data_IF_262514032277
#
_entry.id   IF_262514032277
#
_cell.length_a   1.000
_cell.length_b   1.000
_cell.length_c   1.000
_cell.angle_alpha   90.00
_cell.angle_beta   90.00
_cell.angle_gamma   90.00
#
_symmetry.space_group_name_H-M   'P 1'
#
loop_
_entity.id
_entity.type
_entity.pdbx_description
1 polymer ?
#
# COMPACT_ATOMS: atom_id res chain seq x y z
N UNK A 1 -12.36 -2.25 -5.20
CA UNK A 1 -11.23 -1.81 -4.60
C UNK A 1 -12.34 -0.70 -3.41
N UNK A 2 -12.47 -1.01 -1.98
CA UNK A 2 -13.16 -0.01 -0.65
C UNK A 2 -12.11 1.11 -0.56
N UNK A 3 -12.27 2.15 -1.15
CA UNK A 3 -11.64 3.31 -0.56
C UNK A 3 -11.84 3.70 0.62
N UNK A 4 -11.12 3.19 1.85
CA UNK A 4 -11.06 3.62 3.18
C UNK A 4 -11.23 5.18 3.69
N UNK A 5 -12.16 6.02 3.50
CA UNK A 5 -12.01 7.44 4.48
C UNK A 5 -10.89 7.07 6.08
N UNK A 6 -9.81 7.71 6.03
CA UNK A 6 -9.33 7.20 7.52
C UNK A 6 -8.82 8.36 8.06
N UNK A 7 -9.16 8.89 8.97
CA UNK A 7 -8.60 10.27 9.77
C UNK A 7 -7.51 8.90 11.04
N UNK A 8 -6.48 10.29 11.36
CA UNK A 8 -5.66 9.94 12.58
C UNK A 8 -5.27 10.69 12.93
N UNK A 9 -5.20 10.82 14.20
CA UNK A 9 -5.07 12.28 15.10
C UNK A 9 -3.89 11.58 16.00
N UNK A 10 -3.01 12.45 16.84
CA UNK A 10 -1.98 12.31 18.04
C UNK A 10 -2.71 11.70 19.12
N UNK A 11 -3.78 12.15 19.13
CA UNK A 11 -4.74 12.64 20.58
C UNK A 11 -5.92 12.34 20.04
N UNK A 12 -6.74 11.98 20.93
CA UNK A 12 -8.51 11.63 20.81
C UNK A 12 -9.12 13.06 21.01
N UNK A 13 -8.93 14.19 21.61
CA UNK A 13 -9.17 15.36 21.95
C UNK A 13 -9.13 16.11 20.51
N UNK A 14 -7.93 15.94 19.79
CA UNK A 14 -7.51 16.66 18.46
C UNK A 14 -8.53 15.97 17.39
N UNK A 15 -8.46 14.68 17.43
CA UNK A 15 -9.44 13.97 16.77
C UNK A 15 -10.35 14.58 16.56
N UNK A 16 -11.24 14.88 17.30
CA UNK A 16 -12.94 15.04 17.31
C UNK A 16 -12.85 16.80 16.76
N UNK A 17 -11.90 17.40 16.80
CA UNK A 17 -11.66 18.59 16.09
C UNK A 17 -11.75 18.53 15.10
N UNK A 18 -10.28 17.31 14.28
CA UNK A 18 -10.69 17.54 12.56
C UNK A 18 -11.75 16.75 12.02
N UNK A 19 -12.28 16.10 12.58
CA UNK A 19 -13.44 15.11 12.03
C UNK A 19 -14.72 16.66 12.02
N UNK A 20 -15.19 17.36 13.33
CA UNK A 20 -15.31 18.55 12.65
C UNK A 20 -15.74 18.96 11.96
N UNK A 21 -14.36 19.88 11.77
CA UNK A 21 -14.07 20.81 10.36
C UNK A 21 -14.05 19.87 9.28
N UNK A 22 -13.60 18.67 9.42
CA UNK A 22 -13.62 18.03 7.68
C UNK A 22 -15.06 17.92 7.56
N UNK A 23 -16.19 17.53 8.56
CA UNK A 23 -17.32 16.97 8.15
C UNK A 23 -18.03 18.73 8.09
N UNK A 24 -17.81 19.95 8.55
CA UNK A 24 -18.26 20.97 8.09
C UNK A 24 -18.13 21.51 6.54
N UNK A 25 -16.20 21.23 6.30
CA UNK A 25 -16.64 21.19 4.66
C UNK A 25 -17.41 20.44 3.84
N UNK A 26 -17.22 19.06 4.45
CA UNK A 26 -17.98 18.39 3.49
C UNK A 26 -19.32 18.84 3.26
N UNK A 27 -20.13 19.42 4.37
CA UNK A 27 -21.68 20.04 4.28
C UNK A 27 -21.45 20.93 3.60
N UNK A 28 -20.54 22.04 3.53
CA UNK A 28 -20.72 23.18 2.68
C UNK A 28 -20.55 23.01 1.25
N UNK A 29 -19.74 22.12 0.66
CA UNK A 29 -19.73 21.91 -0.02
C UNK A 29 -20.60 20.54 -1.30
N UNK A 30 -21.96 20.02 -0.13
CA UNK A 30 -22.79 18.83 -0.21
C UNK A 30 -21.84 17.61 -0.51
N UNK A 31 -20.36 17.26 -0.23
CA UNK A 31 -20.03 15.66 -0.78
C UNK A 31 -20.73 14.97 0.61
N UNK A 32 -21.03 13.56 0.24
CA UNK A 32 -21.14 12.63 0.87
C UNK A 32 -20.21 11.69 1.49
N UNK A 33 -20.32 11.04 2.56
CA UNK A 33 -18.92 10.01 2.56
C UNK A 33 -20.01 8.78 2.34
N UNK A 34 -19.64 7.56 2.19
CA UNK A 34 -20.17 6.20 2.18
C UNK A 34 -19.73 5.82 3.32
N UNK A 35 -20.75 5.28 5.00
CA UNK A 35 -20.61 5.09 5.78
C UNK A 35 -19.91 3.42 6.26
N UNK A 36 -20.09 2.80 5.12
CA UNK A 36 -19.96 1.20 4.28
C UNK A 36 -18.20 1.49 4.32
N UNK A 37 -17.92 2.55 3.86
CA UNK A 37 -16.33 3.04 3.37
C UNK A 37 -15.78 3.68 4.42
N UNK A 38 -16.21 4.08 5.49
CA UNK A 38 -15.55 5.25 6.78
C UNK A 38 -14.96 4.17 7.68
N UNK A 39 -13.64 4.79 8.58
CA UNK A 39 -13.12 4.21 9.63
C UNK A 39 -12.90 5.65 10.57
N UNK A 40 -13.13 5.75 11.55
CA UNK A 40 -12.98 7.04 12.15
C UNK A 40 -12.54 5.86 13.78
N UNK A 41 -11.41 6.54 14.28
CA UNK A 41 -11.10 6.23 15.92
C UNK A 41 -10.52 4.51 15.92
N UNK A 42 -9.95 4.08 14.76
CA UNK A 42 -9.37 2.30 14.45
C UNK A 42 -8.20 3.37 15.05
N UNK A 43 -7.24 2.07 15.76
CA UNK A 43 -5.65 2.18 16.00
C UNK A 43 -5.07 1.92 14.83
N UNK A 44 -5.65 0.87 13.77
CA UNK A 44 -4.33 1.03 12.11
C UNK A 44 -5.90 0.41 11.07
N UNK A 45 -5.51 0.71 9.61
CA UNK A 45 -6.44 0.28 8.88
C UNK A 45 -5.81 0.13 7.48
N UNK A 46 -6.18 -0.29 6.99
CA UNK A 46 -5.94 -0.53 5.24
C UNK A 46 -6.24 1.43 4.17
N UNK A 47 -5.46 1.99 4.11
CA UNK A 47 -5.41 2.70 3.36
C UNK A 47 -4.66 3.34 2.17
N UNK A 48 -5.11 3.42 0.55
CA UNK A 48 -4.61 3.57 -0.47
C UNK A 48 -3.86 2.01 -0.79
N UNK A 49 -3.80 1.03 -0.29
CA UNK A 49 -3.31 -0.50 -0.68
C UNK A 49 -2.11 -0.20 0.67
N UNK A 50 -1.69 0.25 1.47
CA UNK A 50 -1.25 0.39 2.21
C UNK A 50 -1.81 0.45 4.24
N UNK A 51 -1.01 -0.51 5.00
CA UNK A 51 -1.43 -0.62 5.95
C UNK A 51 -0.79 0.98 6.65
N UNK A 52 -1.93 1.60 7.66
CA UNK A 52 -1.46 2.39 8.62
C UNK A 52 -1.72 2.14 9.73
N UNK A 53 -0.71 1.96 10.77
CA UNK A 53 -0.78 1.52 12.23
C UNK A 53 -0.76 2.96 13.03
N UNK A 54 -0.44 2.61 14.23
CA UNK A 54 0.23 3.79 15.52
C UNK A 54 1.76 3.78 15.15
N UNK A 55 2.49 2.66 15.09
CA UNK A 55 3.77 2.74 14.18
C UNK A 55 4.00 3.18 13.13
N UNK A 56 3.14 3.66 12.56
CA UNK A 56 3.92 4.24 10.97
C UNK A 56 2.87 3.13 10.27
N UNK A 57 3.02 3.39 8.39
CA UNK A 57 3.12 3.28 7.68
C UNK A 57 3.87 1.42 7.35
N UNK A 58 2.85 0.12 7.43
CA UNK A 58 3.50 -1.01 7.22
C UNK A 58 3.44 -1.51 5.90
N UNK A 59 3.56 -2.42 5.47
CA UNK A 59 3.48 -3.29 4.25
C UNK A 59 2.46 -4.13 4.08
N UNK A 60 1.88 -3.89 2.89
CA UNK A 60 0.19 -4.48 3.09
C UNK A 60 0.47 -6.03 3.17
N UNK A 61 0.02 -6.86 4.62
CA UNK A 61 0.47 -8.23 4.43
C UNK A 61 -0.03 -9.49 3.71
N UNK A 62 -1.18 -9.01 3.02
CA UNK A 62 -1.84 -10.14 1.75
C UNK A 62 -0.89 -9.71 0.26
N UNK A 63 -0.48 -8.03 0.37
CA UNK A 63 0.98 -8.43 -0.71
C UNK A 63 2.21 -8.76 -0.69
N UNK A 64 2.74 -8.82 0.84
CA UNK A 64 3.60 -9.89 1.04
C UNK A 64 3.53 -11.69 0.42
N UNK A 65 2.34 -11.81 1.11
CA UNK A 65 1.76 -13.24 0.71
C UNK A 65 1.85 -13.64 -0.06
N UNK A 66 1.06 -12.47 -1.39
CA UNK A 66 1.04 -13.00 -2.71
C UNK A 66 2.37 -13.53 -3.55
N UNK A 67 3.53 -12.58 -2.84
CA UNK A 67 5.14 -12.85 -3.11
C UNK A 67 5.76 -13.90 -2.54
N UNK A 68 5.48 -14.48 -0.87
CA UNK A 68 5.56 -15.73 -0.60
C UNK A 68 5.15 -16.72 -1.40
N UNK A 69 4.03 -16.84 -1.25
CA UNK A 69 3.20 -18.05 -1.97
C UNK A 69 3.37 -18.38 -3.82
N UNK A 70 4.10 -17.43 -4.16
CA UNK A 70 4.04 -17.41 -5.68
C UNK A 70 5.03 -18.69 -6.00
N UNK A 71 4.82 -19.72 -6.85
CA UNK A 71 5.34 -20.40 -7.31
C UNK A 71 6.90 -20.17 -8.05
N UNK A 72 8.10 -20.51 -7.88
CA UNK A 72 9.24 -20.20 -8.78
C UNK A 72 8.87 -19.58 -10.27
N UNK A 73 9.42 -18.69 -10.57
CA UNK A 73 8.85 -18.11 -11.71
C UNK A 73 9.62 -18.56 -13.21
N UNK A 74 9.18 -19.22 -13.86
CA UNK A 74 9.55 -20.10 -15.13
C UNK A 74 10.00 -19.42 -15.97
N UNK A 75 9.47 -18.49 -16.83
CA UNK A 75 9.46 -17.69 -17.53
C UNK A 75 9.55 -16.24 -17.91
N UNK A 76 9.74 -15.72 -18.19
CA UNK A 76 10.84 -14.11 -18.71
C UNK A 76 9.18 -13.27 -18.25
N UNK A 77 7.76 -13.47 -18.06
CA UNK A 77 6.79 -12.56 -18.44
C UNK A 77 6.55 -13.01 -16.62
N UNK A 78 6.57 -14.06 -15.77
CA UNK A 78 6.31 -14.05 -14.51
C UNK A 78 7.57 -13.37 -13.59
N UNK A 79 8.73 -13.17 -14.31
CA UNK A 79 9.75 -12.95 -13.88
C UNK A 79 9.44 -11.23 -13.91
N UNK A 80 9.23 -10.88 -15.45
CA UNK A 80 8.66 -9.22 -14.94
C UNK A 80 7.60 -8.48 -14.12
N UNK A 81 6.16 -9.58 -14.26
CA UNK A 81 5.41 -9.03 -13.03
C UNK A 81 6.01 -9.86 -11.66
N UNK A 82 6.72 -10.34 -11.14
CA UNK A 82 7.54 -10.43 -9.73
C UNK A 82 8.41 -9.21 -9.69
N UNK A 83 8.96 -8.69 -10.29
CA UNK A 83 9.92 -7.15 -10.71
C UNK A 83 8.35 -6.42 -10.15
N UNK A 84 7.72 -6.18 -10.67
CA UNK A 84 6.81 -5.32 -10.54
C UNK A 84 6.08 -5.09 -9.29
N UNK A 85 5.55 -6.27 -8.39
CA UNK A 85 5.31 -6.58 -7.25
C UNK A 85 6.06 -6.40 -6.58
N UNK A 86 7.99 -6.91 -6.19
CA UNK A 86 8.54 -6.13 -5.49
C UNK A 86 8.64 -4.75 -5.38
N UNK A 87 8.51 -4.32 -6.55
CA UNK A 87 8.35 -3.01 -6.88
C UNK A 87 7.45 -2.09 -6.23
N UNK A 88 6.19 -2.47 -6.02
CA UNK A 88 5.80 -1.62 -5.02
C UNK A 88 5.33 -1.85 -3.64
N UNK A 89 6.49 -3.25 -3.21
CA UNK A 89 6.74 -3.14 -1.86
C UNK A 89 8.32 -2.73 -1.43
N UNK A 90 9.09 -2.44 -2.25
CA UNK A 90 10.08 -2.03 -2.50
C UNK A 90 11.29 -1.47 -0.98
N UNK A 91 9.86 -0.45 -0.88
CA UNK A 91 10.21 0.64 0.05
C UNK A 91 10.02 -0.59 1.54
N UNK A 92 10.13 -1.03 1.96
CA UNK A 92 9.77 -1.98 3.07
C UNK A 92 10.66 -3.35 2.85
N UNK A 93 11.96 -3.41 1.92
CA UNK A 93 12.22 -4.50 2.10
C UNK A 93 14.04 -3.72 2.00
N UNK A 94 14.87 -3.68 2.55
CA UNK A 94 16.08 -3.62 3.36
C UNK A 94 16.88 -3.73 2.24
N UNK A 95 17.85 -3.28 1.17
CA UNK A 95 18.25 -3.45 0.43
C UNK A 95 17.90 -4.11 -0.68
N UNK A 96 16.89 -3.88 -1.25
CA UNK A 96 15.55 -4.00 -2.37
C UNK A 96 16.74 -4.21 -3.67
N UNK A 97 17.06 -2.53 -3.40
CA UNK A 97 17.75 -2.92 -5.37
C UNK A 97 18.78 -4.02 -5.25
N UNK A 98 19.45 -4.09 -3.95
CA UNK A 98 20.82 -5.76 -4.19
C UNK A 98 20.31 -6.59 -4.48
N UNK A 99 18.57 -7.09 -3.63
CA UNK A 99 18.50 -8.16 -3.58
C UNK A 99 17.39 -8.91 -4.88
N UNK A 100 17.49 -7.51 -5.51
CA UNK A 100 16.46 -7.72 -7.09
C UNK A 100 17.59 -7.77 -8.01
N UNK A 101 18.82 -7.48 -7.75
CA UNK A 101 19.96 -7.62 -9.05
C UNK A 101 20.03 -9.08 -10.07
N UNK A 102 19.19 -10.43 -9.20
CA UNK A 102 19.36 -11.75 -9.92
C UNK A 102 18.10 -11.18 -11.14
N UNK A 103 16.95 -10.52 -10.87
CA UNK A 103 16.18 -10.38 -11.47
C UNK A 103 15.97 -9.54 -13.07
N UNK A 104 17.06 -8.54 -12.40
CA UNK A 104 17.42 -7.31 -13.33
C UNK A 104 18.21 -7.94 -14.38
N UNK A 105 19.31 -8.43 -13.74
CA UNK A 105 20.24 -8.93 -15.01
C UNK A 105 19.29 -10.22 -16.06
N UNK A 106 18.57 -11.27 -15.54
CA UNK A 106 17.77 -12.32 -16.40
C UNK A 106 17.13 -11.29 -17.00
N UNK A 107 16.71 -10.00 -16.85
CA UNK A 107 15.37 -9.41 -17.42
C UNK A 107 16.44 -8.65 -19.06
N UNK A 108 17.31 -8.10 -18.51
CA UNK A 108 18.55 -7.60 -19.41
C UNK A 108 19.20 -8.44 -20.54
N UNK A 109 19.58 -9.83 -20.04
CA UNK A 109 20.02 -10.49 -21.07
C UNK A 109 18.77 -11.32 -21.69
N UNK A 110 17.68 -11.74 -21.71
CA UNK A 110 16.56 -11.34 -22.36
C UNK A 110 15.98 -10.21 -23.97
N UNK A 111 16.70 -9.17 -23.21
CA UNK A 111 16.55 -7.83 -23.85
C UNK A 111 17.62 -8.08 -25.25
N UNK A 112 19.03 -8.69 -24.50
CA UNK A 112 20.16 -9.05 -25.78
C UNK A 112 20.08 -9.76 -26.63
N UNK A 113 19.35 -10.20 -27.78
CA UNK A 113 19.01 -10.69 -28.67
C UNK A 113 19.66 -9.52 -29.72
N UNK A 114 20.89 -9.53 -29.78
CA UNK A 114 21.52 -9.22 -31.37
C UNK A 114 22.61 -10.38 -31.53
#
# INVERSE_FOLDING_TARGET
>A
MSTTCWSKAKKTEEHVKDLEETFSVLREYKLKLNPSKCAFGVQGGRFLGLMVTQRGIEANPLKMKAIIDMKASTCLNEVQRLTGRIAAISRFISKSAEKSLPFFKMLRKAKTFE
#
